data_IF_527153675237
#
_entry.id   IF_527153675237
#
_cell.length_a   1.000
_cell.length_b   1.000
_cell.length_c   1.000
_cell.angle_alpha   90.00
_cell.angle_beta   90.00
_cell.angle_gamma   90.00
#
_symmetry.space_group_name_H-M   'P 1'
#
loop_
_entity.id
_entity.type
_entity.pdbx_description
1 polymer ?
#
# COMPACT_ATOMS: atom_id res chain seq x y z
N UNK A 1 -21.22 82.10 -26.07
CA UNK A 1 -19.95 80.60 -25.36
C UNK A 1 -21.10 79.68 -24.98
N UNK A 2 -20.78 78.37 -26.08
CA UNK A 2 -21.50 77.39 -25.70
C UNK A 2 -20.07 76.14 -25.15
N UNK A 3 -20.66 75.58 -24.38
CA UNK A 3 -20.11 74.50 -23.44
C UNK A 3 -20.82 73.17 -23.46
N UNK A 4 -20.20 72.40 -24.72
CA UNK A 4 -21.00 70.94 -24.98
C UNK A 4 -19.90 70.36 -24.04
N UNK A 5 -21.11 69.44 -23.24
CA UNK A 5 -21.19 68.28 -22.59
C UNK A 5 -21.03 67.05 -22.56
N UNK A 6 -19.74 66.46 -23.25
CA UNK A 6 -19.76 64.64 -23.28
C UNK A 6 -19.77 63.96 -22.49
N UNK A 7 -21.20 63.44 -22.71
CA UNK A 7 -21.45 62.19 -21.80
C UNK A 7 -20.25 60.80 -22.58
N UNK A 8 -19.59 60.41 -21.64
CA UNK A 8 -18.81 59.11 -21.78
C UNK A 8 -19.36 57.68 -21.32
N UNK A 9 -20.27 57.54 -22.07
CA UNK A 9 -20.63 56.04 -21.42
C UNK A 9 -20.01 55.06 -21.24
N UNK A 10 -19.50 54.26 -20.00
CA UNK A 10 -18.48 53.39 -19.53
C UNK A 10 -19.29 52.24 -20.15
N UNK A 11 -19.28 51.55 -20.53
CA UNK A 11 -19.58 50.16 -20.61
C UNK A 11 -18.47 49.19 -19.91
N UNK A 12 -19.15 48.51 -18.97
CA UNK A 12 -18.31 48.07 -17.80
C UNK A 12 -18.84 46.24 -18.61
N UNK A 13 -17.77 45.82 -19.28
CA UNK A 13 -17.87 44.23 -19.48
C UNK A 13 -17.46 43.24 -18.18
N UNK A 14 -18.64 42.98 -17.60
CA UNK A 14 -18.16 42.28 -16.38
C UNK A 14 -17.63 40.75 -17.13
N UNK A 15 -16.34 40.54 -16.76
CA UNK A 15 -16.04 39.48 -17.44
C UNK A 15 -16.03 37.96 -16.46
N UNK A 16 -16.89 37.69 -16.04
CA UNK A 16 -17.29 36.56 -15.24
C UNK A 16 -16.43 35.04 -15.71
N UNK A 17 -14.98 35.35 -15.18
CA UNK A 17 -14.34 33.93 -15.29
C UNK A 17 -14.49 33.09 -14.48
N UNK A 18 -15.41 32.42 -15.40
CA UNK A 18 -15.58 30.84 -14.40
C UNK A 18 -14.32 30.17 -14.23
N UNK A 19 -13.66 29.89 -13.44
CA UNK A 19 -12.41 29.24 -13.10
C UNK A 19 -13.35 27.60 -12.60
N UNK A 20 -13.59 27.26 -14.09
CA UNK A 20 -13.45 25.62 -14.09
C UNK A 20 -12.30 25.16 -13.49
N UNK A 21 -12.00 25.03 -12.48
CA UNK A 21 -10.64 24.58 -11.93
C UNK A 21 -11.18 22.82 -12.20
N UNK A 22 -10.71 22.55 -13.19
CA UNK A 22 -10.65 21.15 -14.10
C UNK A 22 -8.69 21.21 -12.92
N UNK A 23 -8.67 20.23 -12.12
CA UNK A 23 -7.76 19.67 -10.94
C UNK A 23 -7.13 18.61 -12.23
N UNK A 24 -6.17 18.93 -13.00
CA UNK A 24 -5.25 18.12 -13.98
C UNK A 24 -4.73 17.56 -13.14
N UNK A 25 -4.99 15.97 -12.67
CA UNK A 25 -4.36 15.46 -11.88
C UNK A 25 -2.96 15.50 -12.34
N UNK A 26 -1.99 16.07 -11.40
CA UNK A 26 -0.46 15.82 -12.28
C UNK A 26 -0.38 14.35 -12.17
N UNK A 27 0.66 14.45 -12.85
CA UNK A 27 1.31 13.04 -13.70
C UNK A 27 1.95 12.93 -12.12
N UNK A 28 1.74 11.75 -11.36
CA UNK A 28 2.24 11.03 -10.32
C UNK A 28 1.58 10.92 -9.08
N UNK A 29 0.49 11.76 -8.71
CA UNK A 29 -0.52 11.08 -7.86
C UNK A 29 -1.15 9.99 -7.89
N UNK A 30 -0.97 9.53 -6.40
CA UNK A 30 -1.99 8.10 -5.97
C UNK A 30 -3.46 8.33 -6.21
N UNK A 31 -4.20 8.20 -7.18
CA UNK A 31 -5.35 7.86 -7.53
C UNK A 31 -5.86 6.81 -6.90
N UNK A 32 -7.38 6.69 -6.30
CA UNK A 32 -7.79 5.53 -5.54
C UNK A 32 -7.42 4.19 -6.06
N UNK A 33 -8.31 4.02 -7.74
CA UNK A 33 -8.32 2.66 -8.42
C UNK A 33 -6.74 2.66 -8.05
N UNK A 34 -5.63 3.36 -8.49
CA UNK A 34 -4.04 3.31 -7.86
C UNK A 34 -3.68 2.35 -6.21
N UNK A 35 -3.95 3.37 -5.61
CA UNK A 35 -4.34 2.83 -4.77
C UNK A 35 -5.06 1.00 -3.92
N UNK A 36 -5.93 0.64 -4.53
CA UNK A 36 -6.55 -0.38 -4.34
C UNK A 36 -5.57 -1.21 -5.60
N UNK A 37 -4.71 -1.19 -6.45
CA UNK A 37 -3.91 -2.05 -7.03
C UNK A 37 -2.56 -2.64 -6.24
N UNK A 38 -1.83 -1.36 -5.58
CA UNK A 38 -1.19 -1.06 -4.80
C UNK A 38 -1.31 -1.94 -3.70
N UNK A 39 -2.70 -1.99 -3.11
CA UNK A 39 -2.91 -2.62 -1.59
C UNK A 39 -2.88 -4.49 -1.93
N UNK A 40 -3.74 -4.44 -3.13
CA UNK A 40 -3.52 -5.93 -3.60
C UNK A 40 -2.11 -6.29 -3.68
N UNK A 41 -1.17 -5.75 -4.25
CA UNK A 41 0.15 -5.98 -4.99
C UNK A 41 0.50 -6.27 -3.33
N UNK A 42 0.78 -5.25 -2.71
CA UNK A 42 1.14 -5.55 -1.26
C UNK A 42 1.04 -6.53 0.02
N UNK A 43 -0.89 -7.32 -0.37
CA UNK A 43 -1.25 -8.16 0.01
C UNK A 43 -0.99 -9.41 0.06
N UNK A 44 -0.05 -9.75 -1.86
CA UNK A 44 0.78 -11.03 -2.14
C UNK A 44 1.41 -10.79 -1.41
N UNK A 45 2.50 -9.62 -1.47
CA UNK A 45 3.96 -9.64 -1.02
C UNK A 45 3.51 -10.04 0.43
N UNK A 46 2.29 -9.51 1.38
CA UNK A 46 2.42 -9.79 3.32
C UNK A 46 2.44 -11.40 2.62
N UNK A 47 1.35 -11.75 2.55
CA UNK A 47 1.06 -13.21 2.33
C UNK A 47 2.30 -14.08 2.24
N UNK A 48 2.91 -13.73 0.86
CA UNK A 48 4.22 -14.72 0.46
C UNK A 48 5.06 -15.07 1.78
N UNK A 49 5.59 -13.59 2.45
CA UNK A 49 6.44 -13.72 3.22
C UNK A 49 5.79 -14.49 4.89
N UNK A 50 4.28 -14.41 5.14
CA UNK A 50 3.86 -14.71 6.13
C UNK A 50 3.72 -16.94 5.57
N UNK A 51 3.95 -16.97 4.63
CA UNK A 51 3.72 -18.31 3.57
C UNK A 51 5.09 -18.74 3.63
N UNK A 52 6.24 -17.89 3.78
CA UNK A 52 7.55 -18.33 3.70
C UNK A 52 7.85 -18.95 2.62
N UNK A 53 7.24 -18.39 0.85
CA UNK A 53 7.80 -18.55 -0.32
C UNK A 53 6.74 -17.85 -0.83
N UNK A 54 7.42 -17.57 -2.35
CA UNK A 54 6.71 -17.12 -3.23
C UNK A 54 6.25 -18.05 -4.56
N UNK A 55 4.78 -18.21 -4.63
CA UNK A 55 4.40 -19.19 -5.70
C UNK A 55 5.06 -18.67 -7.02
N UNK A 56 5.33 -19.42 -7.55
CA UNK A 56 6.08 -19.89 -9.13
C UNK A 56 5.65 -20.46 -9.83
N UNK A 57 5.87 -20.29 -11.27
CA UNK A 57 4.62 -20.79 -12.57
C UNK A 57 5.56 -22.43 -12.41
N UNK A 58 6.73 -22.49 -12.10
CA UNK A 58 7.50 -23.47 -12.43
C UNK A 58 7.27 -24.75 -10.98
N UNK A 59 6.20 -24.39 -9.92
CA UNK A 59 5.88 -25.49 -8.98
C UNK A 59 6.83 -26.57 -8.51
N UNK A 60 8.09 -25.83 -7.74
CA UNK A 60 9.02 -26.16 -7.22
C UNK A 60 8.72 -25.85 -5.66
N UNK A 61 8.04 -27.40 -4.97
CA UNK A 61 7.29 -26.49 -3.79
C UNK A 61 8.57 -26.68 -3.09
N UNK A 62 8.97 -25.61 -2.32
CA UNK A 62 10.27 -25.68 -1.55
C UNK A 62 9.75 -26.49 -0.19
N UNK A 63 10.23 -27.74 -0.06
CA UNK A 63 10.34 -28.45 0.99
C UNK A 63 10.82 -27.18 2.21
N UNK A 64 9.63 -27.07 2.98
CA UNK A 64 9.85 -25.99 4.08
C UNK A 64 10.08 -26.76 5.58
N UNK A 65 11.51 -26.45 5.82
CA UNK A 65 12.06 -27.55 7.16
C UNK A 65 11.50 -26.47 8.76
N UNK A 66 11.55 -27.14 9.70
CA UNK A 66 10.73 -26.41 10.97
C UNK A 66 11.99 -26.38 11.84
N UNK A 67 12.13 -26.32 12.94
CA UNK A 67 12.79 -26.34 13.81
C UNK A 67 12.24 -25.68 15.05
N UNK A 68 12.49 -26.21 16.42
CA UNK A 68 12.29 -25.34 17.90
C UNK A 68 13.47 -23.93 18.18
N UNK A 69 12.93 -23.48 18.61
CA UNK A 69 13.75 -22.30 19.14
C UNK A 69 13.01 -21.70 20.20
N UNK A 70 13.28 -21.78 21.37
CA UNK A 70 12.79 -21.05 22.80
C UNK A 70 11.43 -21.15 22.88
N UNK A 71 11.08 -22.54 22.71
CA UNK A 71 9.54 -22.90 22.97
C UNK A 71 8.88 -22.52 21.89
N UNK A 72 9.21 -22.17 20.73
CA UNK A 72 8.21 -21.96 19.18
C UNK A 72 8.99 -22.57 18.77
N UNK A 73 7.71 -22.76 17.59
CA UNK A 73 8.26 -23.82 16.69
C UNK A 73 8.38 -22.80 15.23
N UNK A 74 9.74 -22.42 14.46
CA UNK A 74 9.84 -21.85 13.43
C UNK A 74 10.02 -22.34 12.47
N UNK A 75 9.47 -22.23 10.87
CA UNK A 75 9.81 -22.59 9.54
C UNK A 75 10.64 -21.85 8.95
N UNK A 76 11.80 -22.22 8.21
CA UNK A 76 12.82 -21.21 7.36
C UNK A 76 12.14 -20.65 6.08
N UNK A 77 12.41 -19.72 5.60
CA UNK A 77 11.87 -20.02 4.70
C UNK A 77 12.69 -19.91 3.23
N UNK A 78 11.49 -20.16 2.40
CA UNK A 78 12.35 -20.43 0.75
C UNK A 78 13.42 -19.78 0.47
N UNK A 79 13.99 -20.32 -0.59
CA UNK A 79 15.22 -19.59 -1.35
C UNK A 79 15.37 -18.56 -1.72
N UNK A 80 14.38 -17.90 -2.29
CA UNK A 80 13.84 -16.89 -3.14
C UNK A 80 13.70 -15.50 -1.64
N UNK A 81 13.67 -16.00 -0.73
CA UNK A 81 13.43 -14.78 0.10
C UNK A 81 14.12 -15.44 2.21
N UNK A 82 15.24 -16.02 1.64
CA UNK A 82 15.61 -17.00 2.55
C UNK A 82 16.54 -16.60 3.39
N UNK A 83 16.73 -14.82 3.17
CA UNK A 83 17.77 -13.92 3.69
C UNK A 83 17.18 -12.85 3.75
N UNK A 84 17.46 -11.91 5.14
CA UNK A 84 17.03 -10.76 5.27
C UNK A 84 17.55 -9.90 4.21
N UNK A 85 18.24 -9.90 3.28
CA UNK A 85 18.33 -8.90 2.00
C UNK A 85 17.41 -9.30 1.22
N UNK A 86 16.78 -10.39 0.83
CA UNK A 86 15.94 -11.35 -0.15
C UNK A 86 15.00 -10.34 -0.01
N UNK A 87 14.51 -11.24 1.52
CA UNK A 87 13.20 -10.82 1.79
C UNK A 87 12.94 -9.11 2.21
N UNK A 88 13.98 -8.21 2.49
CA UNK A 88 13.50 -6.98 2.84
C UNK A 88 13.56 -6.30 1.50
N UNK A 89 14.11 -6.94 0.21
CA UNK A 89 14.08 -6.39 -0.97
C UNK A 89 12.48 -6.64 -1.60
N UNK A 90 11.97 -7.51 -1.53
CA UNK A 90 10.95 -8.32 -2.15
C UNK A 90 9.41 -7.62 -1.27
N UNK A 91 9.71 -7.33 -0.23
CA UNK A 91 8.85 -6.90 0.49
C UNK A 91 9.03 -5.19 0.21
N UNK A 92 9.92 -5.17 -0.09
CA UNK A 92 10.50 -3.02 0.00
C UNK A 92 9.40 -2.96 -1.42
N UNK A 93 9.24 -3.77 -2.27
CA UNK A 93 8.18 -3.42 -3.67
C UNK A 93 6.85 -2.83 -3.27
N UNK A 94 6.25 -3.06 -2.14
CA UNK A 94 5.33 -2.44 -1.56
C UNK A 94 5.03 -2.20 -0.47
N UNK A 95 6.22 -1.89 0.51
CA UNK A 95 6.00 -1.46 2.49
C UNK A 95 6.66 -0.54 2.01
N UNK A 96 7.43 0.33 2.60
CA UNK A 96 8.37 1.26 3.42
C UNK A 96 9.53 0.17 4.30
N UNK A 97 10.74 0.71 4.35
CA UNK A 97 11.65 -0.19 5.28
C UNK A 97 11.05 0.02 6.95
N UNK A 98 10.86 1.18 6.80
CA UNK A 98 10.24 1.06 8.86
C UNK A 98 9.01 0.17 8.72
N UNK A 99 7.97 0.02 7.73
CA UNK A 99 7.41 -0.60 8.36
C UNK A 99 7.54 -1.84 7.80
N UNK A 100 8.26 -2.99 7.15
CA UNK A 100 8.93 -4.13 6.91
C UNK A 100 9.73 -4.06 8.65
N UNK A 101 10.38 -3.06 8.63
CA UNK A 101 11.28 -3.73 9.66
C UNK A 101 10.30 -4.02 11.48
N UNK A 102 9.21 -3.10 11.49
CA UNK A 102 8.17 -3.20 12.36
C UNK A 102 7.19 -4.74 12.25
N UNK A 103 6.73 -4.76 10.91
CA UNK A 103 6.57 -6.22 10.70
C UNK A 103 6.95 -7.60 11.21
N UNK A 104 8.97 -7.53 10.98
CA UNK A 104 9.75 -8.45 10.92
C UNK A 104 9.83 -8.53 12.94
N UNK A 105 9.44 -7.67 13.25
CA UNK A 105 9.60 -7.33 15.34
C UNK A 105 8.35 -7.93 15.40
N UNK A 106 6.93 -7.55 14.88
CA UNK A 106 5.59 -7.91 15.33
C UNK A 106 5.64 -9.50 14.64
N UNK A 107 5.77 -9.62 13.84
CA UNK A 107 5.40 -11.33 13.57
C UNK A 107 7.00 -12.19 13.88
N UNK A 108 7.49 -11.57 14.63
CA UNK A 108 8.90 -12.40 14.94
C UNK A 108 9.62 -13.00 14.15
N UNK A 109 9.83 -12.67 13.04
CA UNK A 109 11.06 -13.08 11.91
C UNK A 109 12.52 -13.01 12.85
N UNK A 110 13.26 -13.93 12.44
CA UNK A 110 14.21 -14.17 13.23
C UNK A 110 15.14 -14.73 11.97
N UNK A 111 16.64 -14.05 12.26
CA UNK A 111 17.61 -14.88 11.52
C UNK A 111 18.32 -15.82 12.04
N UNK A 112 17.91 -17.06 11.77
CA UNK A 112 18.89 -18.24 12.47
C UNK A 112 19.80 -19.25 11.52
N UNK A 113 20.76 -19.35 11.82
CA UNK A 113 22.07 -20.25 11.37
C UNK A 113 22.02 -19.69 9.52
N UNK A 114 22.41 -18.34 9.54
CA UNK A 114 22.08 -17.68 8.18
C UNK A 114 21.07 -17.55 7.11
N UNK A 115 19.80 -18.28 7.84
CA UNK A 115 18.34 -18.06 7.00
C UNK A 115 17.48 -17.13 7.73
N UNK A 116 16.69 -16.60 7.54
CA UNK A 116 15.65 -16.24 7.55
C UNK A 116 14.08 -17.09 8.32
N UNK A 117 13.77 -17.39 8.83
CA UNK A 117 12.52 -17.75 9.70
C UNK A 117 11.48 -17.03 10.32
N UNK A 118 10.39 -17.36 10.23
CA UNK A 118 9.03 -17.34 11.24
C UNK A 118 8.53 -18.68 12.25
N UNK A 119 7.92 -17.61 12.97
CA UNK A 119 6.86 -18.88 13.70
C UNK A 119 6.07 -19.74 12.66
N UNK A 120 5.74 -20.71 13.07
CA UNK A 120 5.32 -21.80 11.84
C UNK A 120 3.70 -21.29 12.72
N UNK A 121 3.16 -20.68 12.00
CA UNK A 121 1.98 -20.57 12.24
C UNK A 121 0.90 -20.30 11.14
N UNK A 122 -0.40 -20.44 11.78
CA UNK A 122 -1.54 -20.61 10.40
C UNK A 122 -2.17 -19.28 10.47
N UNK A 123 -2.41 -18.66 8.99
CA UNK A 123 -2.43 -17.60 8.77
C UNK A 123 -3.74 -17.52 7.74
N UNK A 124 -4.81 -16.79 8.00
CA UNK A 124 -5.62 -16.47 6.68
C UNK A 124 -6.08 -14.83 6.96
N UNK A 125 -7.01 -14.39 6.13
CA UNK A 125 -7.88 -13.67 6.15
C UNK A 125 -8.85 -13.81 5.14
N UNK A 126 -10.50 -13.57 4.79
CA UNK A 126 -11.20 -13.78 4.27
C UNK A 126 -11.38 -12.69 3.62
N UNK A 127 -10.89 -11.17 4.14
CA UNK A 127 -11.22 -9.98 3.42
C UNK A 127 -10.87 -10.43 1.76
N UNK A 128 -11.70 -9.78 0.79
CA UNK A 128 -11.78 -9.75 -0.36
C UNK A 128 -10.98 -8.37 -1.05
N UNK A 129 -10.03 -8.07 -0.94
CA UNK A 129 -9.12 -6.91 -1.48
C UNK A 129 -8.90 -6.68 -3.02
N UNK A 130 -9.37 -7.66 -3.86
CA UNK A 130 -9.59 -7.84 -5.26
C UNK A 130 -10.79 -7.20 -5.39
N UNK A 131 -12.16 -6.78 -4.51
CA UNK A 131 -13.46 -5.91 -4.47
C UNK A 131 -13.65 -4.89 -4.18
N UNK A 132 -12.10 -4.32 -3.07
CA UNK A 132 -11.69 -3.34 -2.33
C UNK A 132 -12.08 -1.98 -2.96
N UNK A 133 -13.31 -0.93 -2.43
CA UNK A 133 -13.29 0.20 -3.01
C UNK A 133 -12.16 1.23 -2.16
N UNK A 134 -11.80 2.02 -2.62
CA UNK A 134 -10.59 3.16 -1.69
C UNK A 134 -11.11 4.67 -2.27
N UNK A 135 -11.55 5.09 -0.92
CA UNK A 135 -11.89 6.67 -1.05
C UNK A 135 -10.73 8.05 0.05
N UNK A 136 -9.52 8.50 -1.02
CA UNK A 136 -8.96 9.00 -0.13
C UNK A 136 -9.53 10.15 0.78
N UNK A 137 -8.69 10.09 2.23
CA UNK A 137 -9.47 10.51 3.21
C UNK A 137 -7.88 11.59 3.53
N UNK A 138 -6.93 11.56 3.58
CA UNK A 138 -5.92 12.58 3.35
C UNK A 138 -4.69 12.63 2.76
N UNK A 139 -4.52 13.93 2.28
CA UNK A 139 -3.85 14.14 1.46
C UNK A 139 -2.53 15.11 1.44
N UNK A 140 -1.09 15.12 1.29
CA UNK A 140 0.07 15.53 1.68
C UNK A 140 0.80 15.51 0.61
N UNK A 141 2.15 16.08 0.43
CA UNK A 141 2.84 16.05 -0.75
C UNK A 141 3.42 14.67 -1.04
N UNK A 142 4.02 14.16 -0.10
CA UNK A 142 4.34 12.46 0.00
C UNK A 142 4.16 11.33 0.65
N UNK A 143 2.17 11.79 1.07
CA UNK A 143 1.51 11.10 1.98
C UNK A 143 0.24 10.71 1.67
N UNK A 144 -0.20 9.60 1.51
CA UNK A 144 -1.48 9.82 1.42
C UNK A 144 -2.62 8.91 1.69
N UNK A 145 -3.80 8.91 2.79
CA UNK A 145 -4.34 7.84 3.52
C UNK A 145 -5.52 7.63 2.57
N UNK A 146 -6.17 6.38 2.50
CA UNK A 146 -7.35 6.07 1.99
C UNK A 146 -8.02 5.09 2.94
N UNK A 147 -9.04 5.14 3.02
CA UNK A 147 -10.56 4.09 3.36
C UNK A 147 -10.48 3.51 2.73
N UNK A 148 -10.30 1.91 3.15
CA UNK A 148 -10.71 0.97 1.90
C UNK A 148 -12.12 0.84 2.77
N UNK A 149 -13.50 0.20 1.85
CA UNK A 149 -13.85 -0.42 2.29
C UNK A 149 -14.11 -2.34 1.53
N UNK A 150 -13.40 -2.82 2.45
CA UNK A 150 -13.29 -4.39 2.20
C UNK A 150 -14.49 -5.46 2.19
N UNK A 151 -14.96 -6.20 1.19
CA UNK A 151 -16.00 -6.93 1.24
C UNK A 151 -15.31 -8.36 1.88
N UNK A 152 -16.28 -8.90 3.18
CA UNK A 152 -15.84 -10.64 3.94
C UNK A 152 -17.20 -11.38 3.44
N UNK A 153 -17.39 -12.59 3.66
CA UNK A 153 -18.58 -13.14 3.55
C UNK A 153 -19.09 -12.75 2.50
N UNK A 154 -20.69 -12.87 2.44
CA UNK A 154 -21.63 -12.27 1.83
C UNK A 154 -22.04 -11.28 1.69
N UNK A 155 -22.29 -10.60 2.62
CA UNK A 155 -22.77 -9.22 2.96
C UNK A 155 -22.30 -8.26 3.59
N UNK A 156 -21.02 -8.55 4.20
CA UNK A 156 -19.97 -7.99 5.32
C UNK A 156 -18.69 -7.00 4.67
N UNK A 157 -19.14 -5.91 5.56
CA UNK A 157 -17.43 -5.22 4.48
C UNK A 157 -16.44 -4.48 6.20
N UNK A 158 -15.50 -4.91 5.70
CA UNK A 158 -14.31 -3.90 6.92
C UNK A 158 -13.94 -2.96 6.34
N UNK A 159 -13.81 -1.68 7.06
CA UNK A 159 -13.20 -0.43 7.06
C UNK A 159 -11.25 -0.44 7.21
N UNK A 160 -10.46 -0.08 6.58
CA UNK A 160 -9.65 -0.42 6.51
C UNK A 160 -8.73 0.97 6.55
N UNK A 161 -7.66 1.81 7.29
CA UNK A 161 -6.95 2.98 7.26
C UNK A 161 -5.91 2.69 6.50
N UNK A 162 -5.57 2.62 5.12
CA UNK A 162 -4.28 2.89 4.70
C UNK A 162 -3.62 3.75 4.15
N UNK A 163 -2.19 3.73 4.85
CA UNK A 163 -1.31 5.38 4.16
C UNK A 163 -0.27 4.76 3.22
N UNK A 164 -0.32 5.58 2.36
CA UNK A 164 1.29 5.72 1.36
C UNK A 164 1.71 6.53 1.37
N UNK A 165 3.47 6.47 1.88
CA UNK A 165 4.43 7.32 1.52
C UNK A 165 5.24 7.03 0.22
N UNK A 166 5.42 7.69 -0.13
CA UNK A 166 6.03 8.15 -1.99
C UNK A 166 7.51 8.56 -1.38
N UNK A 167 8.41 7.63 -1.34
CA UNK A 167 9.53 7.00 -1.15
C UNK A 167 10.33 6.86 -2.59
N UNK A 168 11.62 7.92 -3.10
CA UNK A 168 11.96 7.71 -4.25
C UNK A 168 11.65 7.66 -5.52
N UNK A 169 9.92 8.61 -5.61
CA UNK A 169 9.42 8.41 -6.46
C UNK A 169 8.08 7.67 -6.65
N UNK A 170 8.37 6.64 -5.76
CA UNK A 170 7.60 5.42 -5.37
C UNK A 170 6.20 5.35 -4.25
N UNK A 171 5.18 4.90 -4.54
CA UNK A 171 4.23 4.84 -3.40
C UNK A 171 3.90 3.31 -2.48
N UNK A 172 4.60 3.63 -1.52
CA UNK A 172 4.16 2.14 -0.39
C UNK A 172 3.81 2.30 0.85
N UNK A 173 3.36 1.39 0.58
CA UNK A 173 2.25 1.43 2.17
C UNK A 173 3.36 1.13 3.39
N UNK A 174 2.90 1.92 4.53
CA UNK A 174 3.81 2.21 5.16
C UNK A 174 3.33 1.50 6.77
N UNK A 175 2.88 0.38 6.64
CA UNK A 175 2.06 -0.55 7.69
C UNK A 175 2.61 -2.14 7.48
N UNK A 176 3.16 -3.03 7.84
CA UNK A 176 3.30 -3.93 7.19
C UNK A 176 1.79 -5.38 7.10
N UNK A 177 0.71 -4.55 8.55
CA UNK A 177 -0.06 -5.19 8.01
C UNK A 177 -1.37 -4.55 7.59
N UNK A 178 -1.02 -3.71 7.30
CA UNK A 178 -2.28 -2.88 6.78
C UNK A 178 -3.40 -3.84 5.73
N UNK A 179 -3.00 -4.57 4.91
CA UNK A 179 -3.54 -5.42 3.77
C UNK A 179 -3.90 -6.75 4.23
N UNK A 180 -3.63 -7.19 5.72
CA UNK A 180 -4.16 -8.40 6.07
C UNK A 180 -5.24 -8.55 5.94
#
# INVERSE_FOLDING_TARGET
>A
MKKLLSILLAAVALFTFSLGASAKSASGDLSSKKAVELAQSARVHHWNAMNGHIPSKKNTACSIKSFQYKGTEYRYLCSEINTKAKLTKYLNESFTLNAIDKGYKKYRFIEYKGKMAQPNADGGSLLQWNNAKAKLIYSRKDIRQFEFTVPYGEKQHEKKKVTFVKVRGKWQINAFDAVR
#
